data_IF_454035270186
#
_entry.id   IF_454035270186
#
_cell.length_a   1.000
_cell.length_b   1.000
_cell.length_c   1.000
_cell.angle_alpha   90.00
_cell.angle_beta   90.00
_cell.angle_gamma   90.00
#
_symmetry.space_group_name_H-M   'P 1'
#
loop_
_entity.id
_entity.type
_entity.pdbx_description
1 polymer ?
#
# COMPACT_ATOMS: atom_id res chain seq x y z
N UNK A 1 -14.92 0.24 33.01
CA UNK A 1 -13.57 0.37 34.10
C UNK A 1 -12.47 -0.36 33.66
N UNK A 2 -12.79 -1.79 33.93
CA UNK A 2 -11.60 -2.94 33.51
C UNK A 2 -10.71 -2.88 32.39
N UNK A 3 -11.68 -2.43 31.23
CA UNK A 3 -10.46 -1.97 30.20
C UNK A 3 -9.75 -0.75 29.77
N UNK A 4 -10.33 0.10 30.88
CA UNK A 4 -9.42 1.41 30.76
C UNK A 4 -8.22 1.30 32.09
N UNK A 5 -8.58 0.59 32.90
CA UNK A 5 -7.61 0.51 33.75
C UNK A 5 -6.20 -0.65 33.07
N UNK A 6 -6.86 -1.67 32.40
CA UNK A 6 -5.54 -2.09 31.65
C UNK A 6 -4.98 -1.56 30.45
N UNK A 7 -5.91 -0.01 29.94
CA UNK A 7 -4.62 0.33 29.23
C UNK A 7 -4.37 1.61 30.32
N UNK A 8 -4.90 1.98 30.97
CA UNK A 8 -3.46 2.89 31.57
C UNK A 8 -2.67 1.58 32.19
N UNK A 9 -2.40 0.89 32.74
CA UNK A 9 -1.50 -0.33 33.78
C UNK A 9 -0.37 -0.72 31.94
N UNK A 10 -0.94 -0.89 30.67
CA UNK A 10 -0.17 -1.31 29.44
C UNK A 10 0.29 0.15 29.28
N UNK A 11 -0.22 1.32 29.42
CA UNK A 11 0.76 2.91 29.24
C UNK A 11 1.83 2.93 29.93
N UNK A 12 1.61 2.56 31.33
CA UNK A 12 2.60 2.93 32.66
C UNK A 12 3.88 2.35 33.06
N UNK A 13 3.46 0.95 31.87
CA UNK A 13 4.53 -0.37 32.00
C UNK A 13 5.06 -0.29 30.68
N UNK A 14 4.51 0.70 29.32
CA UNK A 14 5.31 0.95 28.93
C UNK A 14 6.98 0.86 28.43
N UNK A 15 7.87 -0.01 27.77
CA UNK A 15 9.32 0.51 27.78
C UNK A 15 9.59 1.59 27.16
N UNK A 16 8.78 2.10 26.38
CA UNK A 16 9.35 3.69 25.71
C UNK A 16 8.78 4.80 27.44
N UNK A 17 7.71 4.15 27.79
CA UNK A 17 7.51 5.31 28.75
C UNK A 17 8.60 5.24 29.97
N UNK A 18 9.18 3.97 30.55
CA UNK A 18 9.72 3.60 31.19
C UNK A 18 11.72 4.24 30.45
N UNK A 19 11.98 4.24 29.80
CA UNK A 19 12.95 4.99 28.87
C UNK A 19 13.28 6.36 29.49
N UNK A 20 12.10 7.06 29.02
CA UNK A 20 11.52 8.46 29.11
C UNK A 20 11.22 9.33 30.98
N UNK A 21 10.49 8.04 31.44
CA UNK A 21 10.82 8.52 33.09
C UNK A 21 12.35 8.51 33.55
N UNK A 22 13.12 7.57 33.14
CA UNK A 22 14.18 7.00 33.48
C UNK A 22 15.41 8.23 33.02
N UNK A 23 14.69 9.00 31.59
CA UNK A 23 15.87 10.34 31.48
C UNK A 23 15.32 11.25 31.97
N UNK A 24 14.38 11.16 32.39
CA UNK A 24 13.66 12.64 33.12
C UNK A 24 14.20 12.88 34.98
N UNK A 25 14.30 11.34 35.53
CA UNK A 25 15.01 11.20 36.91
C UNK A 25 16.25 11.27 36.75
N UNK A 26 17.54 11.51 35.66
CA UNK A 26 18.42 11.82 35.82
C UNK A 26 19.48 13.26 35.01
N UNK A 27 17.92 14.24 34.89
CA UNK A 27 18.53 15.81 34.23
C UNK A 27 19.40 16.47 35.67
N UNK A 28 19.97 17.01 34.70
CA UNK A 28 21.33 16.99 35.52
C UNK A 28 21.75 18.47 34.82
N UNK A 29 21.66 18.98 33.61
CA UNK A 29 22.31 20.27 32.47
C UNK A 29 20.27 20.27 31.44
N UNK A 30 20.39 21.60 31.14
CA UNK A 30 19.20 21.81 30.14
C UNK A 30 19.33 21.21 28.94
N UNK A 31 20.92 20.39 28.64
CA UNK A 31 20.95 19.42 27.17
C UNK A 31 19.84 18.39 27.17
N UNK A 32 19.54 18.06 28.29
CA UNK A 32 19.34 16.68 29.09
C UNK A 32 17.83 16.64 28.30
N UNK A 33 16.97 18.09 28.55
CA UNK A 33 15.89 18.19 27.54
C UNK A 33 15.46 18.16 26.43
N UNK A 34 16.71 18.37 26.07
CA UNK A 34 16.42 18.27 24.78
C UNK A 34 17.02 17.06 23.81
N UNK A 35 17.51 15.96 24.67
CA UNK A 35 17.08 14.75 24.37
C UNK A 35 16.01 13.86 24.75
N UNK A 36 15.38 14.16 25.52
CA UNK A 36 14.01 14.06 26.38
C UNK A 36 12.71 14.21 25.09
N UNK A 37 13.39 15.63 24.64
CA UNK A 37 12.44 15.97 23.75
C UNK A 37 12.08 15.28 21.97
N UNK A 38 13.47 14.78 21.84
CA UNK A 38 13.54 14.17 20.86
C UNK A 38 13.16 12.72 21.49
N UNK A 39 13.24 11.54 22.31
CA UNK A 39 13.15 10.49 22.87
C UNK A 39 11.75 10.51 22.46
N UNK A 40 10.75 11.73 22.92
CA UNK A 40 9.09 11.56 23.29
C UNK A 40 8.58 12.10 21.71
N UNK A 41 9.12 12.98 20.58
CA UNK A 41 8.61 12.73 19.36
C UNK A 41 9.07 11.53 18.50
N UNK A 42 10.03 11.06 18.89
CA UNK A 42 10.34 9.49 17.91
C UNK A 42 9.02 8.53 18.96
N UNK A 43 8.91 8.94 19.96
CA UNK A 43 8.02 7.51 20.15
C UNK A 43 6.38 8.29 19.39
N UNK A 44 5.67 9.59 19.27
CA UNK A 44 5.05 10.11 18.75
C UNK A 44 4.76 9.74 17.48
N UNK A 45 6.15 9.34 16.82
CA UNK A 45 6.21 8.97 15.16
C UNK A 45 6.14 7.96 14.73
N UNK A 46 6.18 7.08 15.82
CA UNK A 46 6.54 5.26 16.48
C UNK A 46 4.58 4.83 16.61
N UNK A 47 4.01 5.68 16.84
CA UNK A 47 2.54 5.27 17.33
C UNK A 47 1.95 5.86 15.45
N UNK A 48 2.50 7.02 15.32
CA UNK A 48 1.67 7.57 14.24
C UNK A 48 1.97 6.19 13.03
N UNK A 49 3.33 5.56 13.03
CA UNK A 49 3.77 4.38 11.88
C UNK A 49 2.98 3.41 12.63
N UNK A 50 2.33 2.94 13.98
CA UNK A 50 1.73 1.92 14.07
C UNK A 50 0.25 1.83 13.42
N UNK A 51 -0.23 2.63 13.00
CA UNK A 51 -1.36 3.79 12.28
C UNK A 51 -1.37 2.78 10.78
N UNK A 52 -0.32 2.88 10.39
CA UNK A 52 -0.39 2.48 9.24
C UNK A 52 -0.61 0.69 8.76
N UNK A 53 -1.95 0.63 8.73
CA UNK A 53 -2.52 -0.75 8.50
C UNK A 53 -1.90 -1.78 7.70
N UNK A 54 -1.00 -1.07 6.26
CA UNK A 54 -0.99 -1.41 4.72
C UNK A 54 0.34 -2.01 5.03
N UNK A 55 1.48 -1.57 5.83
CA UNK A 55 2.64 -2.25 5.58
C UNK A 55 2.73 -3.38 6.13
N UNK A 56 4.05 -4.37 5.79
CA UNK A 56 4.24 -5.52 6.24
C UNK A 56 4.65 -5.48 7.47
N UNK A 57 5.19 -6.27 8.27
CA UNK A 57 6.11 -6.35 9.64
C UNK A 57 7.18 -5.93 9.07
N UNK A 58 7.85 -6.40 8.26
CA UNK A 58 9.22 -6.40 8.09
C UNK A 58 9.39 -4.43 7.53
N UNK A 59 8.57 -4.09 6.69
CA UNK A 59 8.80 -2.73 6.49
C UNK A 59 8.67 -1.37 7.71
N UNK A 60 7.53 -1.89 8.67
CA UNK A 60 7.34 -1.64 10.04
C UNK A 60 8.19 -1.74 10.83
N UNK A 61 8.76 -2.75 10.70
CA UNK A 61 10.61 -2.75 11.38
C UNK A 61 11.67 -1.69 11.10
N UNK A 62 11.74 -1.54 9.29
CA UNK A 62 12.53 -0.52 8.98
C UNK A 62 12.35 0.56 9.10
N UNK A 63 10.75 1.02 9.32
CA UNK A 63 10.93 2.53 9.79
C UNK A 63 11.03 2.54 10.72
N UNK A 64 10.85 1.83 11.94
CA UNK A 64 10.85 1.86 13.46
C UNK A 64 12.37 2.23 13.89
N UNK A 65 12.81 1.06 12.76
CA UNK A 65 14.63 1.45 13.50
C UNK A 65 15.14 3.10 12.82
N UNK A 66 14.69 3.39 11.61
CA UNK A 66 14.61 5.16 11.04
C UNK A 66 14.65 6.00 11.99
N UNK A 67 13.13 5.61 12.71
CA UNK A 67 12.95 6.32 13.79
C UNK A 67 13.68 6.98 15.00
N UNK A 68 14.29 5.93 15.36
CA UNK A 68 14.51 5.86 16.43
C UNK A 68 16.18 6.20 16.53
N UNK A 69 16.70 6.16 15.44
CA UNK A 69 17.89 6.80 15.01
C UNK A 69 18.18 8.01 14.46
N UNK A 70 16.85 8.54 14.14
CA UNK A 70 16.77 9.96 13.52
C UNK A 70 16.91 11.17 15.22
N UNK A 71 17.76 12.21 14.70
CA UNK A 71 18.36 13.06 15.13
C UNK A 71 17.36 14.07 15.22
N UNK A 72 16.61 14.63 14.33
CA UNK A 72 16.16 16.01 14.46
C UNK A 72 14.58 15.78 13.93
N UNK A 73 13.28 16.45 13.99
CA UNK A 73 12.39 16.44 13.50
C UNK A 73 11.76 16.70 12.47
N UNK A 74 12.88 17.34 11.44
CA UNK A 74 12.97 16.96 10.18
C UNK A 74 12.79 15.79 9.82
N UNK A 75 14.15 14.63 10.17
CA UNK A 75 14.15 13.65 9.45
C UNK A 75 13.07 12.57 9.74
N UNK A 76 12.59 13.08 11.40
CA UNK A 76 11.54 12.32 11.27
C UNK A 76 10.26 12.33 11.04
N UNK A 77 9.87 13.10 10.45
CA UNK A 77 8.61 13.93 9.16
C UNK A 77 9.04 13.15 8.36
N UNK A 78 10.09 13.27 7.14
CA UNK A 78 10.29 12.53 6.30
C UNK A 78 10.40 10.77 6.17
N UNK A 79 10.52 10.22 7.70
CA UNK A 79 10.86 8.88 7.50
C UNK A 79 8.78 8.41 7.69
N UNK A 80 8.01 9.48 8.25
CA UNK A 80 6.85 9.21 8.43
C UNK A 80 6.23 9.41 6.95
N UNK A 81 6.48 10.49 5.97
CA UNK A 81 5.83 10.78 5.15
C UNK A 81 5.69 9.84 3.70
N UNK A 82 7.11 9.46 3.96
CA UNK A 82 7.88 8.22 3.31
C UNK A 82 6.82 6.84 3.80
N UNK A 83 6.24 6.64 5.00
CA UNK A 83 6.13 5.36 4.80
C UNK A 83 4.32 5.46 5.15
N UNK A 84 4.04 6.47 5.08
CA UNK A 84 2.65 7.07 4.57
C UNK A 84 2.72 6.62 3.19
N UNK A 85 3.19 7.38 2.32
CA UNK A 85 3.02 6.65 0.85
C UNK A 85 3.41 5.47 0.34
N UNK A 86 4.42 4.82 1.20
CA UNK A 86 4.32 3.76 1.07
C UNK A 86 3.03 2.58 2.21
N UNK A 87 2.23 3.06 2.67
CA UNK A 87 1.20 1.81 3.36
C UNK A 87 0.03 2.60 2.25
N UNK A 88 0.21 3.38 1.33
CA UNK A 88 -0.84 3.86 0.17
C UNK A 88 -0.62 3.03 -0.52
N UNK A 89 0.95 3.15 -1.15
CA UNK A 89 1.24 1.61 -2.39
C UNK A 89 0.49 0.50 -2.00
N UNK A 90 0.81 -0.14 -0.66
CA UNK A 90 0.62 -1.05 -0.43
C UNK A 90 -0.58 -1.61 -0.77
N UNK A 91 -1.90 -0.83 -0.20
CA UNK A 91 -3.28 -0.52 -0.23
C UNK A 91 -3.54 -0.87 -2.21
N UNK A 92 -2.73 -0.31 -2.81
CA UNK A 92 -2.70 -0.43 -4.30
C UNK A 92 -2.38 -1.87 -4.94
N UNK A 93 -1.26 -2.54 -4.22
CA UNK A 93 -0.98 -3.48 -4.41
C UNK A 93 -1.79 -4.92 -4.03
N UNK A 94 -2.87 -4.33 -3.23
CA UNK A 94 -4.19 -5.44 -2.93
C UNK A 94 -4.64 -5.33 -3.60
N UNK A 95 -4.77 -4.26 -4.34
CA UNK A 95 -6.46 -4.02 -5.47
C UNK A 95 -5.74 -4.79 -7.22
N UNK A 96 -4.32 -4.49 -7.04
CA UNK A 96 -3.59 -5.29 -8.25
C UNK A 96 -3.92 -6.92 -7.58
N UNK A 97 -3.56 -7.53 -6.22
CA UNK A 97 -3.52 -8.75 -6.21
C UNK A 97 -5.06 -9.37 -5.96
N UNK A 98 -6.21 -8.61 -6.60
CA UNK A 98 -7.58 -9.13 -6.55
C UNK A 98 -7.94 -8.79 -7.88
N UNK A 99 -7.11 -8.29 -9.00
CA UNK A 99 -7.34 -8.45 -10.36
C UNK A 99 -7.26 -9.82 -11.27
N UNK A 100 -8.63 -10.43 -11.35
CA UNK A 100 -8.64 -11.88 -12.27
C UNK A 100 -8.58 -11.80 -13.53
N UNK A 101 -7.53 -11.78 -14.09
CA UNK A 101 -7.12 -11.88 -15.91
C UNK A 101 -8.24 -13.42 -15.86
N UNK A 102 -8.67 -13.50 -17.75
CA UNK A 102 -9.50 -15.03 -17.97
C UNK A 102 -8.20 -15.77 -17.63
N UNK A 103 -7.08 -15.55 -18.13
CA UNK A 103 -6.25 -16.95 -17.44
C UNK A 103 -5.20 -15.98 -17.06
N UNK A 104 -5.01 -16.30 -15.58
CA UNK A 104 -4.74 -15.89 -14.73
C UNK A 104 -2.56 -16.21 -14.78
N UNK A 105 -2.87 -17.33 -14.80
CA UNK A 105 -1.09 -17.86 -15.10
C UNK A 105 -0.37 -17.70 -16.59
N UNK A 106 -1.41 -17.01 -17.32
CA UNK A 106 -0.47 -16.85 -19.15
C UNK A 106 0.50 -15.97 -18.60
N UNK A 107 1.52 -15.43 -19.51
CA UNK A 107 2.25 -15.00 -19.85
C UNK A 107 2.32 -13.45 -20.24
N UNK A 108 1.10 -13.07 -20.64
CA UNK A 108 0.13 -11.79 -20.46
C UNK A 108 0.07 -11.76 -19.45
N UNK A 109 -0.78 -12.61 -19.00
CA UNK A 109 -1.78 -11.58 -17.06
C UNK A 109 -0.56 -11.02 -16.20
N UNK A 110 0.46 -12.25 -16.56
CA UNK A 110 1.72 -11.73 -15.46
C UNK A 110 2.37 -11.02 -15.91
N UNK A 111 2.97 -10.65 -16.88
CA UNK A 111 3.44 -9.12 -17.30
C UNK A 111 2.05 -7.96 -17.43
N UNK A 112 1.14 -7.95 -17.20
CA UNK A 112 -0.01 -7.64 -17.00
C UNK A 112 0.51 -6.81 -15.98
N UNK A 113 0.13 -7.96 -15.36
CA UNK A 113 -0.34 -7.82 -13.45
C UNK A 113 1.52 -7.18 -13.17
N UNK A 114 2.75 -7.30 -13.77
CA UNK A 114 4.16 -6.99 -13.20
C UNK A 114 4.30 -5.74 -13.99
N UNK A 115 3.65 -4.98 -14.80
CA UNK A 115 3.35 -3.81 -15.03
C UNK A 115 2.96 -2.79 -14.58
N UNK A 116 1.53 -3.09 -13.86
CA UNK A 116 0.76 -2.36 -13.29
C UNK A 116 2.04 -2.40 -11.41
N UNK A 117 2.26 -2.73 -11.38
CA UNK A 117 3.37 -2.72 -10.13
C UNK A 117 4.04 -2.07 -10.28
N UNK A 118 4.88 -2.00 -11.56
CA UNK A 118 5.85 -0.92 -11.36
C UNK A 118 4.97 0.44 -11.83
N UNK A 119 4.04 0.50 -12.50
CA UNK A 119 3.41 2.09 -11.93
C UNK A 119 3.28 2.28 -10.73
N UNK A 120 2.99 1.54 -9.52
CA UNK A 120 2.56 2.21 -8.42
C UNK A 120 4.43 2.37 -7.82
N UNK A 121 5.05 1.28 -8.30
CA UNK A 121 6.35 1.51 -7.70
C UNK A 121 7.17 3.02 -7.72
N UNK A 122 6.29 3.68 -9.03
CA UNK A 122 6.68 4.82 -9.64
C UNK A 122 6.51 6.44 -9.39
N UNK A 123 5.19 5.85 -7.94
CA UNK A 123 4.59 6.68 -7.50
C UNK A 123 5.40 7.18 -5.86
N UNK A 124 5.51 8.66 -6.35
CA UNK A 124 6.56 9.50 -5.37
C UNK A 124 5.68 10.63 -4.41
N UNK A 125 4.42 10.77 -4.89
CA UNK A 125 3.53 11.98 -4.34
C UNK A 125 1.85 11.61 -4.45
N UNK A 126 1.53 12.17 -3.22
CA UNK A 126 -0.16 12.08 -3.09
C UNK A 126 -0.91 12.08 -4.47
N UNK A 127 -0.87 13.06 -5.36
CA UNK A 127 -1.50 13.70 -6.31
C UNK A 127 -1.33 12.17 -7.32
N UNK A 128 -0.07 11.58 -7.49
CA UNK A 128 -0.01 10.45 -8.80
C UNK A 128 -0.36 9.13 -7.62
N UNK A 129 -0.31 9.26 -6.96
CA UNK A 129 -1.13 7.88 -5.79
C UNK A 129 -2.78 8.22 -6.05
N UNK A 130 -3.61 9.45 -5.74
CA UNK A 130 -4.47 9.23 -6.22
C UNK A 130 -4.65 9.42 -7.51
N UNK A 131 -4.16 9.35 -8.52
CA UNK A 131 -4.60 9.40 -10.22
C UNK A 131 -4.39 7.70 -10.26
N UNK A 132 -3.45 7.43 -10.18
CA UNK A 132 -3.14 5.86 -10.05
C UNK A 132 -4.34 5.17 -9.12
N UNK A 133 -4.51 5.33 -8.22
CA UNK A 133 -5.82 4.60 -7.40
C UNK A 133 -7.18 4.75 -8.69
N UNK A 134 -7.54 5.84 -8.58
CA UNK A 134 -8.77 6.22 -9.93
C UNK A 134 -8.58 5.07 -10.91
N UNK A 135 -7.50 5.49 -11.59
CA UNK A 135 -7.28 4.17 -13.02
C UNK A 135 -7.24 2.85 -12.66
N UNK A 136 -6.92 2.47 -11.54
CA UNK A 136 -6.29 1.60 -11.11
C UNK A 136 -7.91 0.52 -10.81
N UNK A 137 -8.67 1.31 -10.24
CA UNK A 137 -10.04 0.61 -10.03
C UNK A 137 -10.93 0.94 -11.01
N UNK A 138 -10.76 1.93 -12.01
CA UNK A 138 -11.86 1.68 -13.13
C UNK A 138 -11.02 0.48 -13.79
N UNK A 139 -9.74 0.39 -14.31
CA UNK A 139 -9.15 -0.47 -14.58
C UNK A 139 -10.12 -1.87 -14.24
N UNK A 140 -9.70 -2.52 -13.22
CA UNK A 140 -10.07 -3.38 -12.24
C UNK A 140 -11.76 -3.53 -12.72
N UNK A 141 -12.67 -2.69 -12.86
CA UNK A 141 -14.21 -2.74 -12.95
C UNK A 141 -14.45 -3.23 -14.58
N UNK A 142 -13.28 -2.33 -15.56
CA UNK A 142 -13.60 -3.03 -16.68
C UNK A 142 -12.94 -4.27 -17.03
N UNK A 143 -12.16 -4.67 -16.00
CA UNK A 143 -11.85 -5.85 -16.67
C UNK A 143 -13.03 -7.10 -16.58
N UNK A 144 -13.50 -7.25 -15.40
CA UNK A 144 -14.46 -7.26 -14.37
C UNK A 144 -15.39 -7.64 -15.63
N UNK A 145 -16.00 -6.91 -15.72
CA UNK A 145 -16.89 -6.63 -17.08
C UNK A 145 -16.38 -7.15 -18.36
N UNK A 146 -15.65 -6.93 -18.81
CA UNK A 146 -15.61 -7.93 -20.17
C UNK A 146 -14.53 -9.04 -20.02
N UNK A 147 -14.25 -9.30 -19.30
CA UNK A 147 -14.47 -11.20 -18.73
C UNK A 147 -15.50 -11.69 -18.41
N UNK A 148 -16.36 -10.83 -17.77
CA UNK A 148 -17.87 -11.45 -18.34
C UNK A 148 -18.53 -11.13 -19.61
N UNK A 149 -18.28 -10.49 -20.46
CA UNK A 149 -18.77 -10.23 -21.68
C UNK A 149 -17.99 -11.37 -22.42
N UNK A 150 -16.83 -11.65 -22.59
CA UNK A 150 -15.99 -12.30 -23.20
C UNK A 150 -16.51 -13.92 -23.23
N UNK A 151 -17.11 -13.82 -21.92
CA UNK A 151 -17.45 -15.25 -21.42
C UNK A 151 -19.24 -15.84 -22.12
N UNK A 152 -19.76 -14.49 -22.20
CA UNK A 152 -21.18 -14.37 -22.62
C UNK A 152 -21.43 -14.77 -24.21
N UNK A 153 -20.51 -14.31 -24.88
CA UNK A 153 -19.59 -14.41 -26.78
C UNK A 153 -20.18 -15.61 -26.61
N UNK A 154 -21.29 -16.48 -27.36
CA UNK A 154 -21.18 -17.82 -28.54
C UNK A 154 -20.90 -17.70 -29.19
N UNK A 155 -20.40 -19.05 -29.40
CA UNK A 155 -19.31 -18.73 -30.82
C UNK A 155 -19.43 -20.70 -31.57
N UNK A 156 -19.80 -20.40 -32.93
CA UNK A 156 -20.19 -21.51 -33.21
C UNK A 156 -19.41 -22.79 -33.01
N UNK A 157 -17.81 -22.47 -32.87
CA UNK A 157 -17.39 -24.03 -32.19
C UNK A 157 -16.41 -23.13 -31.03
N UNK A 158 -15.82 -24.27 -30.13
CA UNK A 158 -15.37 -23.89 -28.66
C UNK A 158 -14.31 -23.77 -28.56
N UNK A 159 -13.09 -23.29 -29.87
CA UNK A 159 -12.13 -22.77 -30.20
C UNK A 159 -11.65 -21.94 -30.98
N UNK A 160 -13.12 -21.48 -31.44
CA UNK A 160 -13.38 -20.21 -32.19
C UNK A 160 -11.69 -19.39 -32.31
N UNK A 161 -11.00 -19.16 -33.22
CA UNK A 161 -9.84 -18.57 -33.03
C UNK A 161 -9.84 -17.09 -32.48
N UNK A 162 -11.51 -16.12 -32.87
CA UNK A 162 -11.88 -14.92 -32.36
C UNK A 162 -12.01 -15.32 -30.70
N UNK A 163 -12.31 -16.13 -30.39
CA UNK A 163 -12.49 -16.44 -28.44
C UNK A 163 -10.67 -16.00 -28.07
N UNK A 164 -10.14 -17.00 -28.63
CA UNK A 164 -8.67 -16.62 -28.26
C UNK A 164 -8.05 -15.79 -28.19
N UNK A 165 -8.33 -14.86 -29.47
CA UNK A 165 -7.43 -13.69 -29.37
C UNK A 165 -8.42 -12.58 -28.62
N UNK A 166 -9.58 -12.73 -28.41
CA UNK A 166 -10.07 -11.88 -27.45
C UNK A 166 -9.62 -11.83 -25.54
N UNK A 167 -9.54 -13.29 -25.92
CA UNK A 167 -8.79 -13.61 -24.13
C UNK A 167 -7.57 -13.14 -24.23
N UNK A 168 -6.57 -13.10 -25.09
CA UNK A 168 -5.21 -13.07 -25.47
C UNK A 168 -5.25 -11.64 -25.39
N UNK A 169 -5.99 -10.78 -26.01
CA UNK A 169 -6.15 -9.30 -26.04
C UNK A 169 -5.96 -8.99 -24.47
N UNK A 170 -7.21 -9.08 -23.75
CA UNK A 170 -7.72 -9.23 -22.43
C UNK A 170 -6.20 -9.31 -21.11
N UNK A 171 -5.65 -10.57 -21.29
CA UNK A 171 -4.49 -10.89 -20.47
C UNK A 171 -3.52 -10.09 -20.92
N UNK A 172 -3.33 -9.26 -22.05
CA UNK A 172 -1.93 -8.22 -22.33
C UNK A 172 -2.74 -7.04 -21.90
N UNK A 173 -3.76 -6.50 -21.65
CA UNK A 173 -4.42 -5.23 -20.70
C UNK A 173 -3.74 -4.95 -19.76
N UNK A 174 -3.28 -3.40 -19.92
CA UNK A 174 -3.54 -2.64 -18.17
C UNK A 174 -3.97 -1.30 -18.35
N UNK A 175 -4.82 -1.10 -19.26
CA UNK A 175 -5.95 0.13 -19.43
C UNK A 175 -7.59 -0.41 -20.05
N UNK A 176 -8.11 0.63 -19.59
CA UNK A 176 -9.39 0.77 -20.06
C UNK A 176 -9.81 0.90 -21.28
N UNK A 177 -8.89 1.98 -21.97
CA UNK A 177 -8.48 1.92 -23.42
C UNK A 177 -8.39 0.54 -24.07
N UNK A 178 -7.13 -0.04 -23.83
CA UNK A 178 -6.95 -1.02 -24.60
C UNK A 178 -7.83 -2.28 -24.66
N UNK A 179 -8.69 -2.49 -23.10
CA UNK A 179 -10.13 -3.04 -22.91
C UNK A 179 -10.56 -3.26 -24.02
N UNK A 180 -11.44 -1.75 -23.93
CA UNK A 180 -12.55 -1.62 -25.12
C UNK A 180 -11.94 -1.53 -26.45
N UNK A 181 -10.27 -1.33 -27.17
CA UNK A 181 -10.50 -2.10 -28.58
C UNK A 181 -10.51 -3.78 -28.52
N UNK A 182 -10.12 -4.38 -27.69
CA UNK A 182 -10.40 -5.67 -27.69
C UNK A 182 -11.65 -5.99 -27.80
N UNK A 183 -12.32 -5.42 -26.73
CA UNK A 183 -13.70 -5.74 -26.70
C UNK A 183 -14.88 -4.61 -26.59
N UNK A 184 -14.99 -3.66 -27.44
CA UNK A 184 -15.81 -2.80 -27.76
C UNK A 184 -17.88 -3.22 -26.90
N UNK A 185 -18.14 -2.01 -25.82
CA UNK A 185 -19.44 -1.73 -25.26
C UNK A 185 -20.19 -2.13 -26.22
N UNK A 186 -20.61 -1.91 -27.22
CA UNK A 186 -21.44 -2.00 -28.78
C UNK A 186 -21.45 -3.06 -29.35
N UNK A 187 -20.68 -4.29 -28.56
CA UNK A 187 -20.73 -5.76 -29.24
C UNK A 187 -21.57 -6.53 -28.53
#
# INVERSE_FOLDING_TARGET
MAQVRALTAALENSPKLNDINTSLDNVSQMSDFSAIELKIKQTKYFDRLNLLTNLSTSQKQGYEQRIFSAQTDQTLQAIIDEATLQNKKEDLYRIIDQITYPTPNSSQARSSLSKLRTRINGITTDQEFTQERTTLIEFKTALENKVRKANELTYPTRNALAKSEIITGINSSTTVAELNRILPDSW
#
